data_IF_813553230168
#
_entry.id   IF_813553230168
#
_cell.length_a   1.000
_cell.length_b   1.000
_cell.length_c   1.000
_cell.angle_alpha   90.00
_cell.angle_beta   90.00
_cell.angle_gamma   90.00
#
_symmetry.space_group_name_H-M   'P 1'
#
loop_
_entity.id
_entity.type
_entity.pdbx_description
1 polymer ?
#
# COMPACT_ATOMS: atom_id res chain seq x y z
N UNK A 1 -3.54 25.00 7.72
CA UNK A 1 -3.15 23.60 7.66
C UNK A 1 -2.39 23.26 8.84
N UNK A 2 -3.19 22.21 9.43
CA UNK A 2 -2.42 22.23 11.09
C UNK A 2 -1.55 20.77 10.99
N UNK A 3 -0.81 20.58 10.34
CA UNK A 3 0.03 19.77 10.48
C UNK A 3 0.76 19.82 11.45
N UNK A 4 1.21 18.60 11.77
CA UNK A 4 2.19 18.38 12.94
C UNK A 4 3.33 18.09 12.47
N UNK A 5 3.98 19.14 13.28
CA UNK A 5 5.84 19.52 12.58
C UNK A 5 6.91 18.36 12.64
N UNK A 6 6.25 17.13 13.20
CA UNK A 6 6.54 16.21 13.08
C UNK A 6 6.19 15.03 14.20
N UNK A 7 5.55 14.56 13.18
CA UNK A 7 4.38 12.77 12.96
C UNK A 7 5.53 12.04 13.54
N UNK A 8 4.53 11.20 14.58
CA UNK A 8 5.76 10.29 14.98
C UNK A 8 5.66 8.53 14.02
N UNK A 9 4.78 8.65 12.75
CA UNK A 9 4.46 7.85 11.82
C UNK A 9 4.80 8.57 10.55
N UNK A 10 6.32 8.45 10.55
CA UNK A 10 6.86 9.10 9.54
C UNK A 10 7.42 8.39 8.17
N UNK A 11 7.00 6.96 7.98
CA UNK A 11 7.37 6.14 7.12
C UNK A 11 6.26 5.65 6.35
N UNK A 12 4.90 6.32 6.67
CA UNK A 12 3.44 5.28 6.30
C UNK A 12 2.53 6.81 6.82
N UNK A 13 2.09 6.76 5.47
CA UNK A 13 0.69 7.65 5.49
C UNK A 13 -0.16 6.78 4.53
N UNK A 14 -1.67 6.88 5.10
CA UNK A 14 -2.78 5.97 4.65
C UNK A 14 -4.02 6.28 5.48
N UNK A 15 -4.72 6.62 4.17
CA UNK A 15 -6.13 6.41 4.65
C UNK A 15 -7.16 5.45 4.09
N UNK A 16 -8.17 5.47 5.14
CA UNK A 16 -8.98 4.60 4.63
C UNK A 16 -10.65 5.20 4.78
N UNK A 17 -11.07 4.91 3.53
CA UNK A 17 -12.51 5.93 3.52
C UNK A 17 -13.43 4.69 2.55
N UNK A 18 -14.66 5.30 3.27
CA UNK A 18 -15.80 4.54 2.97
C UNK A 18 -17.19 5.26 2.98
N UNK A 19 -18.05 5.03 1.30
CA UNK A 19 -19.37 5.77 1.57
C UNK A 19 -20.54 4.81 0.54
N UNK A 20 -21.34 5.09 0.31
CA UNK A 20 -22.53 4.49 -0.27
C UNK A 20 -22.38 5.84 -1.89
N UNK A 21 -22.37 5.21 -2.53
CA UNK A 21 -22.40 5.96 -4.03
C UNK A 21 -24.02 6.20 -4.59
N UNK A 22 -24.39 6.98 -4.37
CA UNK A 22 -25.85 7.03 -4.13
C UNK A 22 -27.01 6.45 -5.39
N UNK A 23 -26.31 6.87 -6.85
CA UNK A 23 -26.84 6.68 -7.89
C UNK A 23 -27.26 4.72 -8.27
N UNK A 24 -26.25 4.01 -7.84
CA UNK A 24 -25.90 2.97 -8.16
C UNK A 24 -26.27 1.99 -6.91
N UNK A 25 -26.47 2.76 -5.51
CA UNK A 25 -26.84 2.00 -4.36
C UNK A 25 -24.89 1.05 -3.76
N UNK A 26 -24.14 1.28 -4.73
CA UNK A 26 -22.88 0.99 -4.06
C UNK A 26 -22.14 1.02 -2.89
N UNK A 27 -21.63 0.15 -2.43
CA UNK A 27 -21.36 -0.04 -1.36
C UNK A 27 -19.23 0.23 -1.39
N UNK A 28 -18.50 1.63 -1.63
CA UNK A 28 -17.25 1.19 -1.80
C UNK A 28 -16.54 1.72 -0.70
N UNK A 29 -15.50 0.85 -0.71
CA UNK A 29 -14.61 1.28 0.26
C UNK A 29 -12.93 0.81 -0.42
N UNK A 30 -11.87 2.42 -0.03
CA UNK A 30 -10.76 2.59 -1.17
C UNK A 30 -10.02 2.89 0.59
N UNK A 31 -8.83 2.14 0.49
CA UNK A 31 -7.50 1.83 1.61
C UNK A 31 -6.61 2.31 0.46
N UNK A 32 -6.02 3.47 0.72
CA UNK A 32 -4.33 3.94 -0.02
C UNK A 32 -3.45 4.43 1.11
N UNK A 33 -2.25 3.57 0.81
CA UNK A 33 -0.86 3.97 1.68
C UNK A 33 0.35 3.93 0.45
N UNK A 34 0.63 5.60 1.26
CA UNK A 34 2.47 5.13 0.71
C UNK A 34 2.92 5.22 1.67
N UNK A 35 4.18 3.97 0.97
CA UNK A 35 5.23 3.61 2.11
C UNK A 35 6.70 4.33 1.24
N UNK A 36 7.09 4.87 2.56
CA UNK A 36 8.85 4.95 2.58
C UNK A 36 9.84 3.94 2.44
N UNK A 37 10.62 3.61 1.53
CA UNK A 37 11.68 2.51 1.28
C UNK A 37 13.06 3.18 2.20
N UNK A 38 13.75 2.30 2.08
CA UNK A 38 15.32 2.34 3.06
C UNK A 38 15.79 3.72 2.17
N UNK A 39 16.09 3.58 0.24
CA UNK A 39 16.34 4.64 0.29
C UNK A 39 15.31 5.93 -0.18
N UNK A 40 14.55 5.71 0.36
CA UNK A 40 13.69 7.49 0.60
C UNK A 40 12.82 7.59 -0.87
N UNK A 41 12.51 6.84 -1.75
CA UNK A 41 11.97 6.11 -2.36
C UNK A 41 10.31 5.51 -2.61
N UNK A 42 9.53 6.54 -2.23
CA UNK A 42 7.71 5.60 -1.54
C UNK A 42 7.67 5.29 -3.12
N UNK A 43 6.32 4.36 -2.60
CA UNK A 43 5.69 3.28 -3.34
C UNK A 43 4.43 3.64 -3.31
N UNK A 44 3.41 3.20 -3.96
CA UNK A 44 1.77 3.28 -3.05
C UNK A 44 1.43 2.02 -3.07
N UNK A 45 0.23 1.91 -2.50
CA UNK A 45 -0.59 1.08 -2.32
C UNK A 45 -2.03 1.55 -2.46
N UNK A 46 -2.86 0.94 -3.34
CA UNK A 46 -4.63 1.41 -3.73
C UNK A 46 -4.95 -0.25 -3.45
N UNK A 47 -6.26 -0.38 -2.66
CA UNK A 47 -6.65 -0.96 -2.40
C UNK A 47 -8.53 -0.54 -2.68
N UNK A 48 -9.35 -1.06 -3.43
CA UNK A 48 -10.53 -0.56 -3.86
C UNK A 48 -11.75 -1.97 -4.30
N UNK A 49 -12.46 -1.72 -3.15
CA UNK A 49 -13.40 -2.77 -2.88
C UNK A 49 -14.74 -2.15 -3.39
N UNK A 50 -15.63 -2.67 -4.10
CA UNK A 50 -16.98 -2.19 -4.57
C UNK A 50 -17.80 -3.08 -4.58
N UNK A 51 -19.45 -2.89 -3.76
CA UNK A 51 -20.22 -3.68 -4.37
C UNK A 51 -21.52 -3.95 -4.40
N UNK A 52 -22.40 -3.84 -4.88
CA UNK A 52 -23.77 -3.65 -4.96
C UNK A 52 -24.74 -4.88 -4.59
N UNK A 53 -26.41 -4.56 -4.22
CA UNK A 53 -27.44 -5.68 -4.05
C UNK A 53 -27.76 -5.98 -5.60
N UNK A 54 -27.45 -6.03 -6.67
CA UNK A 54 -27.69 -6.36 -7.91
C UNK A 54 -26.75 -7.38 -8.54
N UNK A 55 -27.35 -8.41 -9.06
CA UNK A 55 -27.00 -9.74 -9.22
C UNK A 55 -25.94 -9.40 -10.37
N UNK A 56 -26.36 -8.51 -11.29
CA UNK A 56 -25.68 -8.32 -12.58
C UNK A 56 -24.85 -6.76 -12.40
N UNK A 57 -23.99 -7.03 -11.59
CA UNK A 57 -22.60 -6.13 -11.25
C UNK A 57 -21.88 -5.66 -12.22
N UNK A 58 -20.86 -4.51 -12.00
CA UNK A 58 -20.29 -3.95 -13.06
C UNK A 58 -19.17 -2.96 -12.25
N UNK A 59 -17.78 -2.94 -12.03
CA UNK A 59 -17.41 -2.28 -11.29
C UNK A 59 -16.23 -2.07 -12.14
N UNK A 60 -15.56 -0.73 -12.09
CA UNK A 60 -14.35 -0.17 -12.68
C UNK A 60 -13.37 0.92 -12.10
N UNK A 61 -12.59 0.86 -11.86
CA UNK A 61 -11.48 0.90 -11.34
C UNK A 61 -10.51 1.96 -12.47
N UNK A 62 -10.93 3.37 -12.14
CA UNK A 62 -10.00 4.40 -13.50
C UNK A 62 -8.67 4.83 -12.71
N UNK A 63 -7.50 5.04 -13.46
CA UNK A 63 -6.41 5.36 -12.91
C UNK A 63 -6.11 7.18 -14.37
N UNK A 64 -6.42 8.04 -14.66
CA UNK A 64 -5.43 9.24 -15.30
C UNK A 64 -4.45 9.10 -14.70
N UNK A 65 -3.35 9.01 -15.83
CA UNK A 65 -1.94 9.61 -15.85
C UNK A 65 -1.15 10.92 -16.27
N UNK A 66 -0.70 11.64 -16.07
CA UNK A 66 0.18 12.26 -17.37
C UNK A 66 1.09 11.10 -18.04
N UNK A 67 1.57 11.58 -19.09
CA UNK A 67 2.14 10.43 -19.91
C UNK A 67 2.14 10.93 -21.41
N UNK A 68 3.42 10.49 -22.29
CA UNK A 68 3.19 10.52 -23.69
C UNK A 68 2.60 9.17 -24.20
N UNK A 69 2.79 8.19 -23.33
CA UNK A 69 2.39 6.38 -23.30
C UNK A 69 2.33 5.91 -22.73
N UNK A 70 1.48 4.77 -22.68
CA UNK A 70 1.00 3.63 -21.91
C UNK A 70 1.70 2.07 -22.54
N UNK A 71 1.74 1.57 -22.01
CA UNK A 71 1.92 0.40 -22.01
C UNK A 71 1.91 -0.86 -21.33
N UNK A 72 0.83 -2.16 -21.46
CA UNK A 72 0.08 -2.77 -20.73
C UNK A 72 1.54 -4.22 -20.71
N UNK A 73 1.65 -5.12 -19.91
CA UNK A 73 2.60 -6.07 -19.82
C UNK A 73 1.97 -7.10 -19.09
N UNK A 74 2.34 -8.76 -19.75
CA UNK A 74 1.82 -9.28 -19.01
C UNK A 74 2.71 -9.76 -17.44
N UNK A 75 2.27 -10.74 -16.46
CA UNK A 75 3.53 -11.22 -15.26
C UNK A 75 4.91 -11.51 -15.64
N UNK A 76 4.72 -12.11 -16.98
CA UNK A 76 5.98 -12.11 -17.17
C UNK A 76 6.57 -11.21 -18.28
N UNK A 77 6.37 -10.09 -18.22
CA UNK A 77 6.60 -8.38 -18.88
C UNK A 77 6.92 -8.33 -20.05
N UNK A 78 5.83 -9.10 -20.84
CA UNK A 78 5.79 -9.29 -22.24
C UNK A 78 4.73 -8.15 -22.56
N UNK A 79 5.27 -7.47 -23.67
CA UNK A 79 3.74 -6.69 -24.09
C UNK A 79 2.72 -7.25 -24.29
N UNK A 80 1.45 -6.46 -23.61
CA UNK A 80 0.05 -7.02 -24.48
C UNK A 80 -0.31 -6.43 -25.35
N UNK A 81 -1.02 -6.61 -26.48
CA UNK A 81 -1.63 -6.34 -27.87
C UNK A 81 -2.87 -5.95 -27.03
N UNK A 82 -3.33 -4.64 -27.32
CA UNK A 82 -4.96 -4.37 -27.28
C UNK A 82 -5.28 -4.09 -28.41
N UNK A 83 -6.89 -4.75 -28.37
CA UNK A 83 -7.66 -4.42 -30.08
C UNK A 83 -8.15 -3.16 -29.76
N UNK A 84 -9.01 -2.78 -30.44
CA UNK A 84 -10.02 -1.31 -30.90
C UNK A 84 -11.49 -1.64 -30.21
N UNK A 85 -12.24 -1.08 -29.47
CA UNK A 85 -13.26 -1.64 -28.76
C UNK A 85 -14.71 -0.70 -29.08
N UNK A 86 -15.59 -0.77 -28.40
CA UNK A 86 -16.88 -0.06 -28.38
C UNK A 86 -17.41 -0.24 -27.26
N UNK A 87 -16.79 -0.97 -26.29
CA UNK A 87 -17.46 -1.04 -25.00
C UNK A 87 -17.93 0.29 -24.67
N UNK A 88 -17.15 1.22 -24.11
CA UNK A 88 -17.27 2.03 -23.16
C UNK A 88 -17.89 3.21 -24.07
N UNK A 89 -18.90 3.13 -24.11
CA UNK A 89 -20.02 4.37 -25.17
C UNK A 89 -21.50 4.16 -24.86
N UNK A 90 -22.19 5.29 -25.10
CA UNK A 90 -23.55 5.13 -24.70
C UNK A 90 -24.22 4.95 -25.12
N UNK A 91 -23.85 4.88 -26.64
CA UNK A 91 -24.30 3.94 -27.89
C UNK A 91 -25.12 2.43 -27.64
N UNK A 92 -23.45 2.24 -26.53
CA UNK A 92 -23.81 0.58 -26.03
C UNK A 92 -24.45 0.59 -24.63
N UNK A 93 -25.26 1.33 -24.47
CA UNK A 93 -25.98 2.05 -23.03
C UNK A 93 -25.59 1.77 -21.85
N UNK A 94 -24.11 2.53 -22.14
CA UNK A 94 -23.08 2.58 -20.83
C UNK A 94 -23.24 4.34 -20.62
N UNK A 95 -22.83 4.74 -19.74
CA UNK A 95 -22.62 5.90 -18.95
C UNK A 95 -21.83 7.18 -20.24
N UNK A 96 -23.00 8.16 -20.33
CA UNK A 96 -22.42 9.40 -21.20
C UNK A 96 -21.37 9.68 -21.19
N UNK A 97 -20.58 9.78 -19.62
CA UNK A 97 -19.35 10.31 -19.62
C UNK A 97 -18.49 9.24 -20.20
N UNK A 98 -18.66 7.99 -20.84
CA UNK A 98 -17.41 7.11 -21.90
C UNK A 98 -17.37 8.10 -23.07
N UNK A 99 -18.30 9.09 -23.71
CA UNK A 99 -18.22 9.42 -24.69
C UNK A 99 -17.22 10.12 -24.84
N UNK A 100 -16.53 10.95 -23.59
CA UNK A 100 -15.60 11.72 -23.76
C UNK A 100 -14.12 11.04 -23.80
N UNK A 101 -14.17 9.59 -23.80
CA UNK A 101 -13.09 9.04 -23.85
C UNK A 101 -12.75 8.59 -24.88
N UNK A 102 -11.29 8.75 -25.80
CA UNK A 102 -10.85 8.34 -27.19
C UNK A 102 -10.03 6.58 -27.38
N UNK A 103 -10.11 6.86 -28.42
CA UNK A 103 -8.80 5.40 -28.97
C UNK A 103 -9.26 4.27 -27.77
N UNK A 104 -10.09 3.59 -27.78
CA UNK A 104 -10.68 2.98 -26.62
C UNK A 104 -10.12 1.66 -27.30
N UNK A 105 -9.07 0.75 -26.67
CA UNK A 105 -8.11 -0.64 -26.52
C UNK A 105 -8.72 -1.33 -25.80
N UNK A 106 -9.12 -2.44 -25.68
CA UNK A 106 -9.35 -3.30 -24.55
C UNK A 106 -7.99 -4.69 -24.96
N UNK A 107 -7.55 -5.28 -23.80
CA UNK A 107 -8.27 -7.11 -23.63
C UNK A 107 -8.70 -7.30 -22.44
N UNK A 108 -8.68 -9.05 -22.51
CA UNK A 108 -9.17 -9.84 -21.43
C UNK A 108 -8.60 -10.63 -20.86
N UNK A 109 -7.88 -10.35 -19.43
CA UNK A 109 -7.36 -11.17 -18.96
C UNK A 109 -7.10 -11.65 -17.30
N UNK A 110 -6.68 -13.05 -17.06
CA UNK A 110 -6.92 -13.58 -15.97
C UNK A 110 -6.31 -13.57 -15.00
N UNK A 111 -4.66 -13.24 -15.55
CA UNK A 111 -3.88 -12.86 -14.46
C UNK A 111 -3.25 -11.61 -14.06
N UNK A 112 -2.32 -11.50 -13.23
CA UNK A 112 -2.09 -10.35 -12.75
C UNK A 112 -0.97 -9.48 -13.58
N UNK A 113 -0.90 -8.15 -13.84
CA UNK A 113 -0.54 -7.50 -14.94
C UNK A 113 0.84 -6.03 -14.22
N UNK A 114 1.53 -5.57 -15.47
CA UNK A 114 2.13 -4.27 -15.17
C UNK A 114 1.66 -3.47 -16.53
N UNK A 115 1.89 -2.11 -15.92
CA UNK A 115 1.76 -1.23 -17.02
C UNK A 115 2.72 0.06 -16.48
N UNK A 116 3.05 0.77 -17.24
CA UNK A 116 4.21 2.02 -17.22
C UNK A 116 3.29 2.93 -18.48
N UNK A 117 3.50 4.35 -17.69
CA UNK A 117 3.31 5.02 -18.05
C UNK A 117 4.42 5.92 -18.36
N UNK A 118 4.81 6.57 -18.99
CA UNK A 118 5.94 7.28 -19.85
C UNK A 118 5.95 8.78 -19.97
N UNK A 119 6.65 9.69 -19.67
CA UNK A 119 6.88 11.04 -19.87
C UNK A 119 7.87 11.10 -20.41
N UNK A 120 8.32 11.13 -21.79
CA UNK A 120 9.73 11.67 -22.27
C UNK A 120 9.83 13.12 -21.89
N UNK A 121 10.46 13.41 -21.40
CA UNK A 121 12.06 14.76 -21.13
C UNK A 121 12.86 14.41 -22.37
N UNK A 122 12.89 15.96 -22.39
CA UNK A 122 14.27 16.31 -23.66
C UNK A 122 15.44 16.40 -23.10
N UNK A 123 15.84 16.71 -22.02
CA UNK A 123 16.52 16.94 -21.61
C UNK A 123 16.99 16.26 -20.09
N UNK A 124 15.89 15.75 -19.87
CA UNK A 124 16.60 15.04 -18.37
C UNK A 124 16.10 13.47 -18.26
N UNK A 125 16.33 12.37 -17.81
CA UNK A 125 15.74 10.99 -17.81
C UNK A 125 13.71 10.84 -18.02
N UNK A 126 13.68 10.08 -18.46
CA UNK A 126 12.07 10.06 -18.45
C UNK A 126 11.54 9.76 -17.12
N UNK A 127 10.24 10.33 -16.83
CA UNK A 127 9.45 9.91 -15.80
C UNK A 127 8.38 8.83 -15.79
N UNK A 128 8.80 7.76 -15.14
CA UNK A 128 8.09 6.24 -14.95
C UNK A 128 7.25 6.51 -13.94
N UNK A 129 5.93 6.20 -14.82
CA UNK A 129 5.01 5.36 -13.72
C UNK A 129 4.52 3.96 -13.63
N UNK A 130 5.19 2.80 -13.27
CA UNK A 130 5.30 1.59 -13.18
C UNK A 130 3.87 0.96 -12.26
N UNK A 131 2.80 0.44 -12.93
CA UNK A 131 1.90 -0.08 -11.92
C UNK A 131 2.25 -1.79 -11.87
N UNK A 132 1.78 -2.35 -10.57
CA UNK A 132 1.60 -3.87 -11.13
C UNK A 132 0.11 -4.13 -10.27
N UNK A 133 -0.57 -4.83 -11.39
CA UNK A 133 -2.28 -4.63 -11.12
C UNK A 133 -2.33 -6.31 -11.00
N UNK A 134 -3.30 -6.01 -9.65
CA UNK A 134 -3.84 -7.77 -9.16
C UNK A 134 -4.58 -8.00 -10.80
N UNK A 135 -4.93 -8.83 -11.03
CA UNK A 135 -5.67 -9.98 -12.25
C UNK A 135 -7.22 -10.21 -11.32
N UNK A 136 -8.33 -10.38 -12.23
CA UNK A 136 -9.32 -11.64 -11.81
C UNK A 136 -9.37 -12.45 -12.95
N UNK A 137 -10.40 -13.62 -12.52
CA UNK A 137 -11.04 -13.99 -14.04
C UNK A 137 -11.71 -13.01 -14.62
N UNK A 138 -11.72 -13.03 -15.81
CA UNK A 138 -11.54 -12.26 -17.33
C UNK A 138 -11.95 -10.21 -16.70
N UNK A 139 -11.02 -10.22 -16.20
CA UNK A 139 -10.97 -8.79 -15.84
C UNK A 139 -10.58 -7.77 -17.49
N UNK A 140 -11.46 -7.42 -17.39
CA UNK A 140 -11.42 -6.19 -19.07
C UNK A 140 -10.43 -4.94 -18.24
N UNK A 141 -9.02 -4.91 -19.42
CA UNK A 141 -8.42 -4.14 -18.60
C UNK A 141 -8.38 -3.29 -20.34
N UNK A 142 -8.93 -1.82 -20.04
CA UNK A 142 -8.68 -0.82 -21.23
C UNK A 142 -7.75 0.21 -21.19
N UNK A 143 -7.05 0.34 -22.12
CA UNK A 143 -6.63 1.70 -22.29
C UNK A 143 -6.80 2.99 -23.36
N UNK A 144 -7.40 3.89 -22.58
CA UNK A 144 -8.29 5.29 -23.46
C UNK A 144 -7.71 6.35 -23.46
N UNK A 145 -7.52 7.47 -24.07
CA UNK A 145 -7.55 8.65 -23.95
C UNK A 145 -8.26 9.38 -23.15
N UNK A 146 -7.87 10.09 -22.31
CA UNK A 146 -9.12 11.03 -21.45
C UNK A 146 -8.78 12.40 -21.96
N UNK A 147 -9.72 13.12 -21.80
CA UNK A 147 -10.08 14.91 -21.92
C UNK A 147 -8.27 15.42 -21.56
N UNK A 148 -8.13 16.44 -21.71
CA UNK A 148 -6.92 17.19 -21.37
C UNK A 148 -7.12 17.62 -19.89
N UNK A 149 -6.37 17.75 -18.55
CA UNK A 149 -6.45 18.04 -17.84
C UNK A 149 -6.96 19.82 -17.88
N UNK A 150 -7.66 20.39 -16.92
CA UNK A 150 -7.96 21.80 -16.60
C UNK A 150 -6.74 22.52 -15.65
N UNK A 151 -6.35 21.64 -14.70
CA UNK A 151 -5.21 21.78 -13.46
C UNK A 151 -4.08 21.95 -13.55
N UNK A 152 -3.92 21.99 -15.54
CA UNK A 152 -2.14 21.79 -15.79
C UNK A 152 -2.21 23.57 -16.93
N UNK A 153 -1.42 23.84 -15.79
CA UNK A 153 -1.40 25.17 -16.26
C UNK A 153 -0.01 25.54 -16.76
N UNK A 154 0.04 26.62 -17.63
CA UNK A 154 1.72 26.83 -18.81
C UNK A 154 2.28 27.06 -17.61
N UNK A 155 3.68 26.93 -17.29
CA UNK A 155 4.72 27.67 -16.75
C UNK A 155 4.19 27.83 -15.07
N UNK A 156 3.39 26.72 -14.51
CA UNK A 156 3.72 26.49 -13.18
C UNK A 156 4.67 25.59 -12.34
N UNK A 157 5.15 24.41 -13.61
CA UNK A 157 6.00 23.29 -12.93
C UNK A 157 5.65 22.37 -12.47
N UNK A 158 4.46 21.99 -12.50
CA UNK A 158 3.51 21.25 -11.90
C UNK A 158 3.39 19.60 -12.60
N UNK A 159 3.57 19.96 -14.04
CA UNK A 159 3.68 19.03 -15.30
C UNK A 159 4.93 19.33 -16.33
N UNK A 160 5.20 18.36 -17.37
CA UNK A 160 6.02 19.36 -18.43
C UNK A 160 5.57 19.74 -19.57
N UNK A 161 5.77 20.98 -20.28
CA UNK A 161 5.18 21.16 -20.71
C UNK A 161 4.63 20.86 -22.21
N UNK A 162 5.77 20.17 -23.02
CA UNK A 162 4.62 19.07 -23.91
C UNK A 162 3.53 17.89 -23.25
N UNK A 163 3.34 17.75 -22.36
CA UNK A 163 1.73 17.61 -21.78
C UNK A 163 0.76 18.98 -22.10
N UNK A 164 1.14 19.57 -22.23
CA UNK A 164 0.00 21.13 -21.80
C UNK A 164 -0.87 20.87 -23.22
N UNK A 165 -2.48 20.76 -22.33
CA UNK A 165 -3.23 20.42 -23.67
C UNK A 165 -3.58 19.25 -24.28
N UNK A 166 -2.51 18.30 -23.87
CA UNK A 166 -2.63 16.92 -24.11
C UNK A 166 -3.36 15.87 -23.70
N UNK A 167 -4.15 15.09 -24.29
CA UNK A 167 -5.28 14.05 -23.81
C UNK A 167 -4.57 13.03 -22.77
N UNK A 168 -5.32 12.78 -21.87
CA UNK A 168 -4.04 11.35 -21.07
C UNK A 168 -4.40 10.59 -20.88
N UNK A 169 -3.43 9.41 -21.20
CA UNK A 169 -3.38 7.73 -21.16
C UNK A 169 -4.21 7.60 -19.91
N UNK A 170 -5.09 6.79 -19.78
CA UNK A 170 -5.92 5.85 -18.80
C UNK A 170 -6.24 4.69 -18.83
N UNK A 171 -5.38 3.90 -17.48
CA UNK A 171 -5.86 3.07 -17.63
C UNK A 171 -7.69 2.71 -16.88
N UNK A 172 -8.47 2.10 -17.46
CA UNK A 172 -9.44 1.46 -16.41
C UNK A 172 -9.98 -0.30 -16.34
N UNK A 173 -9.36 -0.57 -15.12
CA UNK A 173 -9.79 -2.23 -14.91
C UNK A 173 -11.57 -2.58 -14.64
N UNK A 174 -12.07 -3.27 -15.49
CA UNK A 174 -13.32 -3.78 -15.05
C UNK A 174 -13.12 -5.09 -14.73
N UNK A 175 -14.29 -5.21 -13.55
CA UNK A 175 -14.97 -6.70 -13.32
C UNK A 175 -16.69 -6.21 -13.60
N UNK A 176 -16.81 -8.04 -14.27
CA UNK A 176 -18.38 -7.78 -14.46
C UNK A 176 -18.94 -9.20 -12.63
N UNK A 177 -18.52 -8.33 -12.04
CA UNK A 177 -18.75 -9.25 -10.64
C UNK A 177 -18.52 -8.22 -9.31
N UNK A 178 -18.97 -8.85 -8.20
CA UNK A 178 -18.56 -7.67 -7.05
C UNK A 178 -17.09 -7.80 -6.66
N UNK A 179 -16.25 -6.73 -6.69
CA UNK A 179 -15.04 -6.56 -6.19
C UNK A 179 -15.12 -5.98 -5.14
N UNK A 180 -15.76 -6.77 -3.79
CA UNK A 180 -15.26 -6.46 -2.30
C UNK A 180 -14.61 -7.92 -1.95
N UNK A 181 -14.92 -9.13 -1.82
CA UNK A 181 -13.70 -10.41 -1.46
C UNK A 181 -12.90 -10.75 -2.12
N UNK A 182 -12.86 -9.79 -3.92
CA UNK A 182 -11.93 -9.81 -4.72
C UNK A 182 -11.39 -8.23 -5.20
N UNK A 183 -10.83 -7.77 -4.16
CA UNK A 183 -10.65 -6.47 -4.54
C UNK A 183 -9.74 -6.00 -5.77
N UNK A 184 -10.35 -4.57 -6.34
CA UNK A 184 -8.71 -4.03 -7.40
C UNK A 184 -7.36 -3.77 -6.54
N UNK A 185 -6.68 -4.30 -6.92
CA UNK A 185 -5.04 -4.07 -6.01
C UNK A 185 -4.27 -3.21 -7.04
N UNK A 186 -3.65 -2.29 -6.65
CA UNK A 186 -2.89 -1.39 -7.70
C UNK A 186 -1.70 -1.08 -7.21
N UNK A 187 -0.44 -1.06 -6.71
CA UNK A 187 1.16 -1.02 -6.42
C UNK A 187 1.67 0.48 -7.81
N UNK A 188 1.89 1.18 -7.33
CA UNK A 188 2.33 2.10 -8.13
C UNK A 188 3.64 3.10 -7.88
N UNK A 189 4.69 2.46 -8.35
CA UNK A 189 5.96 3.00 -8.23
C UNK A 189 6.37 4.04 -9.41
N UNK A 190 6.61 5.36 -8.28
CA UNK A 190 7.38 6.34 -9.61
C UNK A 190 8.62 6.06 -9.60
N UNK A 191 9.66 6.40 -10.63
CA UNK A 191 10.96 6.17 -10.81
C UNK A 191 11.47 7.27 -12.30
N UNK A 192 12.64 7.54 -12.05
CA UNK A 192 13.18 7.63 -13.23
C UNK A 192 13.70 6.62 -14.03
N UNK A 193 14.03 6.69 -15.15
CA UNK A 193 14.17 5.56 -15.84
C UNK A 193 15.52 4.93 -16.02
N UNK A 194 16.44 6.32 -15.38
CA UNK A 194 18.10 5.59 -15.47
C UNK A 194 18.32 6.02 -13.68
N UNK A 195 17.34 6.37 -12.80
CA UNK A 195 17.35 6.73 -11.85
C UNK A 195 17.20 5.51 -11.00
N UNK A 196 17.27 5.57 -9.67
CA UNK A 196 17.05 4.85 -8.22
C UNK A 196 15.60 3.91 -8.60
N UNK A 197 15.36 2.43 -8.59
CA UNK A 197 13.94 2.18 -8.61
C UNK A 197 13.71 1.41 -7.65
N UNK A 198 12.98 1.71 -6.90
CA UNK A 198 13.08 0.87 -5.53
C UNK A 198 12.49 -0.40 -5.60
N UNK A 199 11.27 -0.92 -6.54
CA UNK A 199 10.96 -2.40 -6.63
C UNK A 199 11.29 -2.79 -7.82
N UNK A 200 11.12 -3.79 -7.49
CA UNK A 200 11.78 -5.19 -8.53
C UNK A 200 10.61 -5.83 -8.54
N UNK A 201 9.55 -6.54 -7.92
CA UNK A 201 8.44 -7.03 -8.09
C UNK A 201 7.25 -6.89 -7.15
N UNK A 202 6.14 -7.54 -7.35
CA UNK A 202 5.35 -7.08 -6.78
C UNK A 202 4.08 -9.11 -6.88
N UNK A 203 3.89 -9.42 -5.66
CA UNK A 203 2.80 -11.02 -5.88
C UNK A 203 1.92 -10.36 -5.20
N UNK A 204 1.05 -10.72 -5.76
CA UNK A 204 -0.55 -10.36 -4.57
C UNK A 204 -0.77 -11.87 -4.04
N UNK A 205 -1.50 -12.11 -3.16
CA UNK A 205 -2.23 -13.23 -2.46
C UNK A 205 -3.63 -12.80 -1.49
N UNK A 206 -4.07 -13.95 -1.03
CA UNK A 206 -5.20 -13.64 -0.19
C UNK A 206 -5.09 -15.11 0.77
N UNK A 207 -5.57 -14.82 2.14
CA UNK A 207 -5.80 -15.83 2.84
C UNK A 207 -7.01 -16.06 3.36
N UNK A 208 -8.08 -14.88 2.97
CA UNK A 208 -9.45 -15.10 3.60
C UNK A 208 -10.11 -13.91 2.16
N UNK A 209 -11.64 -13.86 2.73
CA UNK A 209 -12.09 -13.46 1.49
C UNK A 209 -12.41 -11.68 2.11
N UNK A 210 -11.62 -11.43 3.17
CA UNK A 210 -11.48 -10.22 3.68
C UNK A 210 -10.25 -9.59 3.99
N UNK A 211 -9.31 -9.97 3.69
CA UNK A 211 -8.06 -9.82 3.56
C UNK A 211 -7.26 -9.28 1.61
N UNK A 212 -6.33 -8.90 1.66
CA UNK A 212 -5.12 -8.64 0.50
C UNK A 212 -4.14 -9.03 1.16
N UNK A 213 -2.97 -9.52 0.95
CA UNK A 213 -1.92 -9.85 0.60
C UNK A 213 -0.81 -9.38 -0.02
N UNK A 214 -0.20 -8.36 0.02
CA UNK A 214 1.05 -7.67 -0.90
C UNK A 214 2.24 -8.47 -0.59
N UNK A 215 2.78 -8.82 -1.39
CA UNK A 215 4.87 -9.07 -1.26
C UNK A 215 5.52 -8.22 -2.03
N UNK A 216 5.93 -7.31 -2.05
CA UNK A 216 6.74 -6.05 -2.23
C UNK A 216 8.45 -6.73 -2.53
N UNK A 217 9.26 -7.03 -3.72
CA UNK A 217 10.35 -7.21 -3.53
C UNK A 217 10.94 -5.55 -3.89
N UNK A 218 12.51 -5.42 -3.16
CA UNK A 218 12.92 -4.66 -3.54
C UNK A 218 14.15 -4.83 -4.76
N UNK A 219 14.48 -3.68 -5.32
CA UNK A 219 15.09 -3.71 -6.22
C UNK A 219 16.88 -4.38 -5.78
N UNK A 220 17.74 -4.63 -4.26
CA UNK A 220 18.51 -4.98 -3.88
C UNK A 220 18.04 -6.30 -3.70
N UNK A 221 17.30 -7.13 -4.40
CA UNK A 221 17.30 -8.45 -3.99
C UNK A 221 16.99 -9.25 -2.73
N UNK A 222 17.34 -8.42 -1.62
CA UNK A 222 17.63 -8.68 -0.39
C UNK A 222 16.40 -8.12 1.14
N UNK A 223 15.72 -7.22 0.47
CA UNK A 223 14.50 -6.56 1.19
C UNK A 223 13.52 -6.67 0.80
N UNK A 224 11.97 -7.31 1.22
CA UNK A 224 11.22 -7.49 1.05
C UNK A 224 10.41 -6.40 2.21
N UNK A 225 8.84 -6.08 1.26
CA UNK A 225 7.75 -5.71 2.52
C UNK A 225 6.93 -6.49 2.07
N UNK A 226 6.38 -7.28 3.40
CA UNK A 226 4.90 -8.31 3.49
C UNK A 226 3.77 -6.83 3.98
N UNK A 227 2.55 -6.87 3.21
CA UNK A 227 1.73 -6.20 3.85
C UNK A 227 0.57 -6.84 3.86
N UNK A 228 -0.61 -6.39 4.59
CA UNK A 228 -1.25 -7.25 5.14
C UNK A 228 -2.66 -6.51 4.90
N UNK A 229 -4.07 -6.08 4.44
CA UNK A 229 -4.94 -5.32 4.47
C UNK A 229 -6.14 -5.95 4.82
N UNK A 230 -6.47 -5.47 5.43
CA UNK A 230 -8.26 -5.86 6.09
C UNK A 230 -9.24 -5.24 5.45
N UNK A 231 -10.18 -5.87 5.19
CA UNK A 231 -11.14 -4.79 5.45
C UNK A 231 -12.03 -3.93 6.68
N UNK A 232 -11.55 -4.44 7.63
CA UNK A 232 -12.13 -3.88 9.07
C UNK A 232 -10.85 -4.08 9.76
N UNK A 233 -10.84 -3.49 11.11
CA UNK A 233 -10.31 -3.64 12.36
C UNK A 233 -10.39 -5.15 13.00
N UNK A 234 -11.81 -5.50 12.96
CA UNK A 234 -12.19 -6.31 13.35
C UNK A 234 -12.23 -7.34 13.04
N UNK A 235 -11.64 -8.06 12.23
CA UNK A 235 -11.07 -8.83 10.63
C UNK A 235 -9.76 -9.47 11.39
N UNK A 236 -10.20 -10.97 11.30
CA UNK A 236 -8.94 -11.78 11.69
C UNK A 236 -8.73 -12.40 10.93
N UNK A 237 -7.24 -12.31 10.54
CA UNK A 237 -6.43 -13.46 9.68
C UNK A 237 -5.14 -13.89 10.01
N UNK A 238 -5.64 -14.90 9.53
CA UNK A 238 -4.13 -16.18 10.20
C UNK A 238 -3.66 -17.08 8.73
N UNK A 239 -2.34 -16.31 9.03
CA UNK A 239 -1.44 -17.25 7.71
C UNK A 239 0.19 -17.70 8.83
N UNK A 240 0.83 -18.97 7.87
CA UNK A 240 2.11 -19.17 8.76
C UNK A 240 2.71 -18.78 9.45
N UNK A 241 2.98 -16.89 9.43
CA UNK A 241 3.80 -16.84 10.46
C UNK A 241 3.24 -15.35 10.60
N UNK A 242 1.55 -14.84 10.33
CA UNK A 242 1.10 -13.78 10.93
C UNK A 242 -0.13 -14.16 11.21
N UNK A 243 -0.32 -13.80 12.57
CA UNK A 243 -1.96 -13.31 13.00
C UNK A 243 -1.95 -12.13 13.04
N UNK A 244 -3.02 -11.58 12.81
CA UNK A 244 -3.64 -10.38 12.27
C UNK A 244 -5.05 -9.92 13.10
N UNK A 245 -5.37 -9.42 14.30
CA UNK A 245 -6.60 -8.83 14.53
C UNK A 245 -6.31 -7.21 14.08
N UNK A 246 -6.72 -6.62 12.84
CA UNK A 246 -6.86 -5.21 12.67
C UNK A 246 -6.74 -5.01 11.43
N UNK A 247 -6.72 -3.35 10.90
CA UNK A 247 -6.90 -3.15 9.70
C UNK A 247 -5.67 -3.29 8.40
N UNK A 248 -3.82 -2.87 8.74
CA UNK A 248 -3.48 -2.58 8.03
C UNK A 248 -1.93 -3.13 8.95
N UNK A 249 -1.23 -4.00 8.30
CA UNK A 249 -0.28 -4.27 9.01
C UNK A 249 1.20 -4.59 7.60
N UNK A 250 2.34 -3.90 7.86
CA UNK A 250 3.34 -4.11 7.14
C UNK A 250 4.61 -4.15 7.75
N UNK A 251 5.36 -5.64 7.25
CA UNK A 251 6.40 -5.96 7.96
C UNK A 251 7.71 -5.83 7.09
N UNK A 252 8.82 -4.88 7.03
CA UNK A 252 9.98 -5.27 6.23
C UNK A 252 10.83 -6.08 6.89
N UNK A 253 11.43 -7.10 6.08
CA UNK A 253 12.41 -8.03 6.30
C UNK A 253 13.88 -8.00 5.48
N UNK A 254 14.86 -8.34 5.52
CA UNK A 254 16.01 -8.26 5.10
C UNK A 254 16.39 -10.09 4.95
N UNK A 255 17.02 -10.69 3.93
CA UNK A 255 17.21 -11.47 3.80
C UNK A 255 18.20 -11.94 4.45
N UNK A 256 18.49 -13.50 5.08
CA UNK A 256 19.52 -14.01 6.25
C UNK A 256 19.20 -13.22 7.72
N UNK A 257 18.55 -12.31 7.71
CA UNK A 257 18.21 -11.36 9.28
C UNK A 257 17.15 -12.06 9.87
N UNK A 258 16.66 -12.64 11.26
CA UNK A 258 16.03 -13.09 12.24
C UNK A 258 15.02 -12.24 12.39
N UNK A 259 14.97 -10.64 12.46
CA UNK A 259 14.46 -9.97 12.86
C UNK A 259 13.78 -8.69 11.60
N UNK A 260 12.69 -8.14 11.41
CA UNK A 260 12.36 -7.17 10.76
C UNK A 260 12.83 -5.91 11.24
N UNK A 261 13.31 -5.29 9.65
CA UNK A 261 13.52 -3.87 9.59
C UNK A 261 13.01 -2.94 10.31
N UNK A 262 11.59 -2.83 9.88
CA UNK A 262 10.49 -2.17 10.38
C UNK A 262 9.30 -3.07 10.23
N UNK A 263 8.72 -2.88 11.44
CA UNK A 263 7.28 -3.18 11.42
C UNK A 263 5.99 -1.66 11.72
N UNK A 264 4.92 -1.61 10.57
CA UNK A 264 4.02 -0.62 11.11
C UNK A 264 2.97 -1.48 11.03
N UNK A 265 2.07 -0.79 12.05
CA UNK A 265 0.50 -1.63 12.04
C UNK A 265 -0.23 -0.76 12.84
N UNK A 266 -1.57 -0.64 11.75
CA UNK A 266 -2.41 0.44 12.38
C UNK A 266 -3.76 0.05 12.08
N UNK A 267 -4.63 0.05 13.59
CA UNK A 267 -5.96 -0.38 13.17
C UNK A 267 -5.74 -1.49 14.08
N UNK A 268 -5.03 -2.16 15.00
CA UNK A 268 -4.60 -3.24 15.20
C UNK A 268 -5.11 -3.72 16.78
N UNK A 269 -5.58 -4.61 16.82
CA UNK A 269 -5.92 -5.05 18.70
C UNK A 269 -4.98 -6.13 18.45
N UNK A 270 -4.40 -6.63 17.67
CA UNK A 270 -3.43 -7.93 18.32
C UNK A 270 -2.79 -8.20 16.63
N UNK A 271 -1.55 -8.03 16.98
CA UNK A 271 -0.43 -8.43 16.00
C UNK A 271 0.39 -9.11 16.30
N UNK A 272 0.78 -10.66 15.47
CA UNK A 272 1.49 -11.76 16.28
C UNK A 272 2.48 -12.07 14.59
N UNK A 273 3.96 -11.85 14.18
CA UNK A 273 4.37 -11.89 13.40
C UNK A 273 5.80 -12.56 14.24
N UNK A 274 6.01 -14.28 13.66
CA UNK A 274 6.94 -14.99 14.29
C UNK A 274 6.42 -14.74 15.57
N UNK A 275 7.83 -14.56 16.46
CA UNK A 275 7.87 -14.00 17.43
C UNK A 275 7.56 -12.92 18.40
N UNK A 276 7.49 -11.51 17.13
CA UNK A 276 7.01 -11.03 17.44
C UNK A 276 5.70 -10.41 17.97
N UNK A 277 4.70 -9.62 18.73
CA UNK A 277 3.83 -9.48 19.84
C UNK A 277 3.23 -8.79 19.78
N UNK A 278 2.22 -7.65 19.30
CA UNK A 278 1.59 -6.53 19.51
C UNK A 278 0.36 -6.57 20.15
N UNK A 279 -0.39 -5.92 21.12
CA UNK A 279 -1.46 -6.06 21.62
C UNK A 279 -2.03 -4.80 22.21
N UNK A 280 -3.02 -4.39 21.56
CA UNK A 280 -3.78 -2.75 21.85
C UNK A 280 -4.36 -3.24 23.40
N UNK A 281 -4.56 -2.66 24.21
CA UNK A 281 -5.31 -2.79 25.43
C UNK A 281 -6.63 -2.53 25.56
N UNK A 282 -7.17 -1.47 25.21
CA UNK A 282 -8.31 -0.79 24.89
C UNK A 282 -8.64 -1.09 24.01
N UNK A 283 -8.69 -0.15 22.97
CA UNK A 283 -8.89 0.41 21.15
C UNK A 283 -7.52 0.33 20.12
N UNK A 284 -7.94 -0.12 19.13
CA UNK A 284 -7.48 -0.52 17.98
C UNK A 284 -5.85 0.57 17.85
N UNK A 285 -4.76 -0.20 18.01
CA UNK A 285 -3.59 1.21 18.22
C UNK A 285 -2.76 0.88 16.68
N UNK A 286 -2.15 2.21 16.90
CA UNK A 286 -1.23 2.33 15.51
C UNK A 286 -0.01 1.97 16.19
N UNK A 287 0.88 1.07 16.08
CA UNK A 287 2.47 1.30 16.54
C UNK A 287 3.38 1.07 14.97
N UNK A 288 4.43 1.62 15.07
CA UNK A 288 6.19 1.39 14.33
C UNK A 288 6.71 1.17 15.30
N UNK A 289 7.53 0.01 14.56
CA UNK A 289 8.98 -0.34 15.03
C UNK A 289 10.12 -0.46 14.08
N UNK A 290 11.19 0.63 14.29
CA UNK A 290 12.33 0.33 13.03
C UNK A 290 13.36 0.13 14.05
N UNK A 291 14.14 -0.91 13.37
CA UNK A 291 15.33 -1.15 13.63
C UNK A 291 16.88 -0.07 13.49
N UNK A 292 17.08 0.14 14.51
CA UNK A 292 18.75 0.69 14.29
C UNK A 292 19.62 0.61 15.09
N UNK A 293 21.00 1.08 14.91
CA UNK A 293 22.23 0.58 15.03
C UNK A 293 22.57 0.21 16.73
N UNK A 294 21.44 0.07 17.75
CA UNK A 294 21.74 0.64 18.72
C UNK A 294 20.19 -0.14 19.74
N UNK A 295 19.16 -0.85 18.33
CA UNK A 295 18.06 -1.56 18.60
C UNK A 295 17.12 -1.17 18.15
N UNK A 296 16.09 -0.69 18.55
CA UNK A 296 14.84 -0.25 18.15
C UNK A 296 14.13 1.27 18.50
N UNK A 297 13.65 1.60 17.39
CA UNK A 297 12.91 2.95 17.76
C UNK A 297 11.39 2.67 17.91
N UNK A 298 10.35 2.84 18.85
CA UNK A 298 8.79 2.23 19.23
C UNK A 298 8.30 3.43 19.17
N UNK A 299 6.83 3.76 18.19
CA UNK A 299 6.18 4.87 18.69
C UNK A 299 4.60 4.08 18.21
N UNK A 300 4.20 4.41 19.69
CA UNK A 300 2.45 4.01 19.58
C UNK A 300 1.43 5.30 20.10
N UNK A 301 0.20 5.20 19.25
CA UNK A 301 -0.55 6.45 19.49
C UNK A 301 -1.80 5.55 21.10
N UNK A 302 -1.67 4.77 21.11
CA UNK A 302 -2.68 4.11 22.30
C UNK A 302 -2.08 3.07 22.92
N UNK A 303 -2.09 2.38 24.43
CA UNK A 303 -1.69 2.01 25.09
C UNK A 303 -1.66 0.49 24.72
N UNK A 304 -0.84 -0.23 24.80
CA UNK A 304 -0.28 -1.32 24.09
C UNK A 304 0.55 -2.81 25.06
N UNK A 305 0.92 -3.92 24.79
CA UNK A 305 2.00 -4.31 24.93
C UNK A 305 2.71 -5.11 24.04
N UNK A 306 3.90 -4.69 24.03
CA UNK A 306 4.61 -5.26 22.83
C UNK A 306 5.70 -6.55 23.39
N UNK A 307 5.67 -7.02 22.70
CA UNK A 307 6.73 -8.69 22.74
C UNK A 307 7.84 -8.93 22.33
N UNK A 308 8.87 -8.26 22.11
CA UNK A 308 9.71 -8.66 21.49
C UNK A 308 10.59 -9.30 21.55
N UNK A 309 11.55 -10.31 20.65
CA UNK A 309 12.47 -11.63 20.41
C UNK A 309 13.38 -11.20 21.14
N UNK A 310 14.05 -12.03 21.56
CA UNK A 310 15.52 -12.03 21.95
C UNK A 310 15.90 -12.71 20.37
N UNK A 311 17.29 -12.66 19.77
CA UNK A 311 17.72 -13.03 18.90
C UNK A 311 19.07 -12.57 18.69
N UNK A 312 19.91 -13.12 17.38
CA UNK A 312 21.18 -13.26 18.01
C UNK A 312 22.11 -11.87 17.85
N UNK A 313 22.59 -11.61 18.60
CA UNK A 313 23.24 -9.89 18.74
C UNK A 313 22.44 -9.23 19.07
N UNK A 314 20.92 -9.28 19.42
CA UNK A 314 19.82 -8.17 20.41
C UNK A 314 19.41 -8.95 21.26
N UNK A 315 19.16 -8.88 22.43
CA UNK A 315 18.42 -9.23 23.47
C UNK A 315 17.84 -7.99 24.20
N UNK A 316 16.66 -7.29 24.61
CA UNK A 316 15.85 -6.69 24.76
C UNK A 316 16.14 -6.46 26.58
N UNK A 317 16.71 -5.80 27.10
CA UNK A 317 16.12 -5.40 28.39
C UNK A 317 15.34 -4.63 28.99
N UNK A 318 15.49 -3.26 28.60
CA UNK A 318 14.98 -2.21 28.95
C UNK A 318 14.34 -0.85 27.41
N UNK A 319 13.46 -0.08 28.09
CA UNK A 319 13.42 0.74 27.28
C UNK A 319 13.16 2.30 27.80
N UNK A 320 14.01 2.89 27.00
CA UNK A 320 13.90 4.53 27.12
C UNK A 320 12.82 5.45 26.40
N UNK A 321 11.45 5.82 27.18
CA UNK A 321 10.25 6.56 27.56
C UNK A 321 10.75 8.08 27.23
N UNK A 322 10.61 8.15 25.87
CA UNK A 322 10.90 10.13 25.63
C UNK A 322 9.70 10.59 25.91
N UNK A 323 10.03 11.78 26.49
CA UNK A 323 8.67 12.78 27.06
C UNK A 323 8.76 13.93 25.66
N UNK A 324 7.84 14.74 25.56
CA UNK A 324 8.26 15.89 24.31
C UNK A 324 9.11 17.08 24.67
N UNK A 325 9.26 17.21 25.78
CA UNK A 325 10.72 18.08 26.35
C UNK A 325 12.03 17.18 26.24
N UNK A 326 12.08 16.37 25.85
CA UNK A 326 13.21 15.27 25.19
C UNK A 326 13.89 14.48 26.56
N UNK A 327 13.25 14.72 27.63
CA UNK A 327 13.50 14.04 29.03
C UNK A 327 13.16 12.63 28.98
N UNK A 328 13.74 11.58 29.27
CA UNK A 328 13.30 9.84 29.11
C UNK A 328 13.09 9.60 30.49
N UNK A 329 12.72 8.26 30.87
CA UNK A 329 12.45 7.72 31.90
C UNK A 329 12.52 6.18 30.91
N UNK A 330 13.77 5.81 32.18
CA UNK A 330 13.94 3.88 31.60
C UNK A 330 13.46 2.84 32.49
N UNK A 331 12.82 2.21 31.64
CA UNK A 331 11.91 0.76 32.57
C UNK A 331 12.33 -0.73 31.78
N UNK A 332 12.89 -1.58 32.87
CA UNK A 332 13.31 -2.60 32.43
C UNK A 332 12.33 -3.56 32.32
N UNK A 333 11.86 -4.28 31.08
CA UNK A 333 10.89 -4.79 30.71
C UNK A 333 10.64 -6.19 31.52
N UNK A 334 9.88 -6.98 31.42
CA UNK A 334 9.84 -8.27 31.73
C UNK A 334 9.97 -9.61 31.00
N UNK A 335 10.66 -10.91 31.54
CA UNK A 335 10.51 -11.83 30.42
C UNK A 335 9.28 -12.37 30.65
N UNK A 336 8.62 -12.78 29.10
CA UNK A 336 7.39 -13.39 28.85
C UNK A 336 7.24 -14.43 29.84
N UNK A 337 6.14 -15.02 30.52
CA UNK A 337 6.16 -15.97 31.55
C UNK A 337 5.57 -17.22 30.32
N UNK A 338 5.27 -17.01 29.69
CA UNK A 338 5.07 -17.95 28.40
C UNK A 338 5.96 -18.58 27.50
N UNK A 339 7.17 -17.79 27.25
CA UNK A 339 8.27 -17.70 26.26
C UNK A 339 9.49 -16.59 27.10
N UNK A 340 10.28 -17.47 27.38
CA UNK A 340 11.36 -17.61 28.00
C UNK A 340 12.28 -16.37 26.91
N UNK A 341 12.11 -16.42 25.82
CA UNK A 341 13.25 -15.59 24.88
C UNK A 341 12.10 -14.43 24.35
N UNK A 342 11.05 -14.11 24.84
CA UNK A 342 10.64 -12.75 24.38
C UNK A 342 10.69 -12.03 26.16
N UNK A 343 11.01 -10.17 25.77
CA UNK A 343 10.67 -9.25 26.62
C UNK A 343 9.49 -8.80 26.58
N UNK A 344 8.74 -8.68 27.37
CA UNK A 344 7.21 -8.15 27.79
C UNK A 344 7.92 -6.48 27.99
N UNK A 345 6.86 -5.48 27.39
CA UNK A 345 7.21 -4.00 27.88
C UNK A 345 5.42 -3.78 27.53
N UNK A 346 4.99 -3.15 28.55
CA UNK A 346 3.59 -2.54 28.87
C UNK A 346 4.01 -1.17 28.54
N UNK A 347 3.28 -0.48 27.71
CA UNK A 347 2.90 0.87 26.77
C UNK A 347 1.66 1.50 27.89
N UNK A 348 1.39 2.38 28.75
CA UNK A 348 0.33 2.38 29.31
C UNK A 348 -0.57 3.62 28.50
N UNK A 349 0.03 4.61 27.49
CA UNK A 349 -0.53 5.40 26.67
C UNK A 349 0.53 5.61 25.47
N UNK A 350 0.38 6.79 24.81
CA UNK A 350 0.76 7.14 23.74
C UNK A 350 2.16 7.35 24.02
N UNK A 351 3.15 6.80 23.34
CA UNK A 351 4.83 7.59 23.12
C UNK A 351 4.92 7.86 21.76
N UNK A 352 5.91 9.15 21.47
CA UNK A 352 6.28 9.60 19.94
C UNK A 352 7.40 8.74 19.78
N UNK A 353 8.08 8.58 21.11
CA UNK A 353 9.77 7.96 20.96
C UNK A 353 9.80 7.18 21.53
N UNK A 354 9.71 5.90 21.73
CA UNK A 354 10.91 4.63 22.77
C UNK A 354 12.11 3.91 21.91
N UNK A 355 13.04 3.89 22.78
CA UNK A 355 13.94 3.22 22.20
C UNK A 355 14.41 2.02 22.88
N UNK A 356 14.66 0.92 22.56
CA UNK A 356 14.49 -0.60 22.88
C UNK A 356 16.04 -0.78 23.00
N UNK A 357 16.24 -1.19 24.33
CA UNK A 357 17.89 -1.27 24.39
C UNK A 357 17.95 -2.45 24.62
N UNK A 358 18.98 -3.51 23.76
CA UNK A 358 19.56 -4.75 24.66
C UNK A 358 21.15 -4.38 25.53
N UNK A 359 21.26 -5.58 26.44
CA UNK A 359 22.48 -5.59 27.14
C UNK A 359 23.46 -5.69 25.97
#
# INVERSE_FOLDING_TARGET
MSGELYPSFNKVSFCKVSFVEPKTNAHQQRLMAIINTPIGKPYIVDLFRSKTENENQKHEYFYHNLGHSFQLFSQSNTPLLLKKSNDLTSKGGQLKAYDYLTDKKKVVVDADLSAIFTIQEEDKDDNLMKLWIKGSKRQTVFSVQSPQSNAISKGTGTAPQSLHGKKMPTLVLRRNEQAWTNPFVVVFNPYFKNGSNPIQNVIFSQETKYDQQIHIQHTDDSTSDKITLATSSNDVIGAHDLYQKGLLSIVREKEGQDIPEFIFASGIYQLKYKEWEITALNIPATVSIEKTQDGFVLSNDQPIVVKIPHSQGFKPTSIRLYKNDGNFIERRGNINRNNAHQMEFRLEQAYHKILVLSM
#
